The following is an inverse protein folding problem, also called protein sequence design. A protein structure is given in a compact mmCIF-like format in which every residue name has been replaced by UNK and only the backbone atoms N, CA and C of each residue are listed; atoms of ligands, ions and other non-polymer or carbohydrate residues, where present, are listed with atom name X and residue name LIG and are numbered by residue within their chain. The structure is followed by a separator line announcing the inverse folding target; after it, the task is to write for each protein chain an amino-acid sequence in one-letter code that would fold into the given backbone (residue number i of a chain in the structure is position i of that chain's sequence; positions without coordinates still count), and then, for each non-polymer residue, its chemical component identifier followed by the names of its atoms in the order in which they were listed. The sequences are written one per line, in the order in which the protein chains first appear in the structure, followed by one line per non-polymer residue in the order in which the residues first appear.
data_IF_814011909760
#
_entry.id   IF_814011909760
#
_cell.length_a   1.000
_cell.length_b   1.000
_cell.length_c   1.000
_cell.angle_alpha   90.00
_cell.angle_beta   90.00
_cell.angle_gamma   90.00
#
_symmetry.space_group_name_H-M   'P 1'
#
loop_
_entity.id
_entity.type
_entity.pdbx_description
1 polymer ?
#
# COMPACT_ATOMS: atom_id res chain seq x y z
N UNK A 1 6.76 -25.35 -0.38
CA UNK A 1 5.45 -24.90 -1.34
C UNK A 1 6.01 -24.67 -2.29
N UNK A 2 6.94 -23.49 -2.54
CA UNK A 2 7.76 -22.72 -3.59
C UNK A 2 8.85 -23.99 -4.24
N UNK A 3 9.39 -24.89 -3.48
CA UNK A 3 9.83 -26.25 -4.42
C UNK A 3 8.90 -26.61 -4.91
N UNK A 4 8.27 -27.63 -4.73
CA UNK A 4 7.17 -28.12 -5.15
C UNK A 4 6.29 -27.74 -6.73
N UNK A 5 6.45 -26.33 -6.50
CA UNK A 5 6.17 -25.78 -8.03
C UNK A 5 6.81 -26.03 -8.71
N UNK A 6 8.24 -26.46 -8.48
CA UNK A 6 8.97 -25.97 -9.70
C UNK A 6 8.86 -27.79 -10.51
N UNK A 7 8.32 -28.56 -9.77
CA UNK A 7 7.89 -29.72 -10.85
C UNK A 7 6.37 -29.38 -11.20
N UNK A 8 5.28 -28.69 -11.11
CA UNK A 8 4.35 -28.55 -11.52
C UNK A 8 4.14 -27.89 -12.48
N UNK A 9 3.94 -28.66 -13.75
CA UNK A 9 4.15 -28.08 -15.41
C UNK A 9 2.86 -27.19 -15.56
N UNK A 10 1.88 -27.95 -14.34
CA UNK A 10 0.19 -27.38 -14.92
C UNK A 10 -0.35 -27.18 -13.40
N UNK A 11 -1.40 -26.25 -13.60
CA UNK A 11 -1.72 -25.74 -12.73
C UNK A 11 -2.72 -24.63 -12.06
N UNK A 12 -3.63 -24.08 -11.28
CA UNK A 12 -4.24 -23.14 -11.03
C UNK A 12 -3.70 -22.26 -9.59
N UNK A 13 -3.44 -21.57 -9.75
CA UNK A 13 -2.97 -20.61 -8.63
C UNK A 13 -3.99 -19.28 -7.88
N UNK A 14 -4.44 -19.05 -7.30
CA UNK A 14 -5.40 -17.93 -7.00
C UNK A 14 -4.55 -17.10 -6.12
N UNK A 15 -4.43 -15.98 -6.36
CA UNK A 15 -3.83 -14.76 -5.87
C UNK A 15 -5.02 -14.06 -5.03
N UNK A 16 -5.15 -13.63 -3.50
CA UNK A 16 -5.48 -12.64 -3.52
C UNK A 16 -5.06 -11.20 -2.89
N UNK A 17 -5.75 -10.24 -3.25
CA UNK A 17 -5.13 -8.98 -2.65
C UNK A 17 -5.84 -7.78 -2.81
N UNK A 18 -5.33 -6.33 -2.19
CA UNK A 18 -6.54 -5.48 -2.57
C UNK A 18 -6.03 -4.45 -3.15
N UNK A 19 -7.14 -3.67 -4.30
CA UNK A 19 -7.01 -3.13 -5.59
C UNK A 19 -5.94 -2.45 -5.61
N UNK A 20 -5.55 -1.38 -4.34
CA UNK A 20 -4.12 -0.59 -4.45
C UNK A 20 -2.72 -1.61 -4.78
N UNK A 21 -2.77 -2.47 -4.43
CA UNK A 21 -1.53 -3.54 -4.62
C UNK A 21 -1.27 -4.19 -6.25
N UNK A 22 -2.51 -4.61 -6.16
CA UNK A 22 -3.23 -4.90 -7.85
C UNK A 22 -2.11 -4.23 -8.72
N UNK A 23 -2.48 -2.81 -8.93
CA UNK A 23 -2.16 -2.09 -9.48
C UNK A 23 -0.67 -2.12 -9.53
N UNK A 24 -0.03 -1.76 -8.14
CA UNK A 24 1.38 -1.36 -8.24
C UNK A 24 2.56 -2.74 -8.18
N UNK A 25 1.97 -3.43 -7.32
CA UNK A 25 2.64 -4.95 -7.40
C UNK A 25 2.55 -5.91 -8.47
N UNK A 26 1.48 -6.22 -8.79
CA UNK A 26 1.17 -7.74 -9.50
C UNK A 26 1.61 -7.71 -10.90
N UNK A 27 1.20 -6.65 -12.05
CA UNK A 27 1.34 -6.41 -13.26
C UNK A 27 2.66 -7.24 -13.36
N UNK A 28 4.50 -6.51 -13.14
CA UNK A 28 5.42 -6.65 -13.75
C UNK A 28 5.63 -8.19 -13.07
N UNK A 29 5.30 -8.49 -11.67
CA UNK A 29 5.17 -9.86 -11.23
C UNK A 29 4.60 -10.95 -11.63
N UNK A 30 3.25 -10.78 -11.78
CA UNK A 30 2.85 -11.62 -12.63
C UNK A 30 3.35 -11.80 -14.17
N UNK A 31 3.95 -10.99 -15.02
CA UNK A 31 4.09 -10.97 -16.80
C UNK A 31 5.99 -11.80 -16.08
N UNK A 32 6.73 -11.66 -15.05
CA UNK A 32 7.62 -12.50 -15.16
C UNK A 32 7.24 -14.15 -14.59
N UNK A 33 6.14 -14.06 -13.83
CA UNK A 33 5.77 -15.34 -13.41
C UNK A 33 5.25 -16.71 -14.84
N UNK A 34 4.41 -15.93 -15.36
CA UNK A 34 3.98 -16.34 -16.75
C UNK A 34 4.70 -16.85 -17.66
N UNK A 35 6.01 -15.90 -17.37
CA UNK A 35 6.94 -16.64 -18.50
C UNK A 35 8.32 -17.93 -18.04
N UNK A 36 8.52 -17.38 -16.35
CA UNK A 36 8.75 -18.61 -16.23
C UNK A 36 8.13 -19.94 -15.88
N UNK A 37 6.58 -19.91 -15.65
CA UNK A 37 5.62 -21.36 -15.64
C UNK A 37 4.72 -20.49 -16.44
N UNK A 38 4.61 -20.61 -17.82
CA UNK A 38 3.48 -20.64 -18.49
C UNK A 38 2.50 -21.93 -19.10
N UNK A 39 2.99 -22.89 -18.00
CA UNK A 39 1.76 -23.84 -17.98
C UNK A 39 0.56 -23.90 -16.14
N UNK A 40 1.09 -22.70 -15.94
CA UNK A 40 0.19 -22.33 -14.38
C UNK A 40 -0.52 -20.88 -14.98
N UNK A 41 -1.90 -21.36 -14.83
CA UNK A 41 -2.38 -20.32 -14.48
C UNK A 41 -2.51 -19.59 -13.33
N UNK A 42 -2.43 -18.27 -13.69
CA UNK A 42 -2.82 -17.49 -12.13
C UNK A 42 -4.25 -16.71 -12.25
N UNK A 43 -5.26 -17.06 -10.91
CA UNK A 43 -6.20 -16.09 -10.83
C UNK A 43 -6.23 -15.43 -9.64
N UNK A 44 -6.65 -14.32 -10.23
CA UNK A 44 -6.93 -12.82 -8.90
C UNK A 44 -7.99 -12.51 -8.62
N UNK A 45 -7.95 -12.74 -7.28
CA UNK A 45 -9.17 -12.14 -6.41
C UNK A 45 -8.95 -10.14 -5.88
N UNK A 46 -9.41 -9.68 -6.28
CA UNK A 46 -9.18 -8.41 -5.75
C UNK A 46 -10.53 -8.27 -4.35
N UNK A 47 -10.19 -7.77 -3.36
CA UNK A 47 -10.91 -7.32 -1.94
C UNK A 47 -10.60 -6.75 -0.96
N UNK A 48 -11.75 -6.27 0.36
CA UNK A 48 -11.34 -6.19 1.24
C UNK A 48 -10.17 -6.99 2.10
N UNK A 49 -9.36 -6.83 2.91
CA UNK A 49 -8.66 -7.32 3.42
C UNK A 49 -8.74 -8.43 4.51
N UNK A 50 -10.36 -8.03 4.78
CA UNK A 50 -11.43 -9.21 5.85
C UNK A 50 -11.90 -9.96 4.89
N UNK A 51 -12.13 -9.70 3.98
CA UNK A 51 -12.79 -10.60 2.85
C UNK A 51 -11.91 -11.58 2.79
N UNK A 52 -10.70 -11.12 2.42
CA UNK A 52 -9.23 -12.26 1.96
C UNK A 52 -9.07 -12.70 3.01
N UNK A 53 -9.08 -12.87 4.10
CA UNK A 53 -8.66 -13.43 5.16
C UNK A 53 -9.87 -14.41 5.23
N UNK A 54 -11.00 -14.39 5.19
CA UNK A 54 -12.37 -15.40 4.99
C UNK A 54 -12.06 -16.02 4.06
N UNK A 55 -11.44 -15.54 2.82
CA UNK A 55 -11.27 -16.79 1.23
C UNK A 55 -9.94 -17.43 1.64
N UNK A 56 -9.09 -17.00 2.07
CA UNK A 56 -8.02 -18.10 2.88
C UNK A 56 -8.16 -19.10 3.89
N UNK A 57 -9.10 -18.36 4.59
CA UNK A 57 -9.78 -19.65 5.49
C UNK A 57 -10.71 -20.64 5.19
N UNK A 58 -11.17 -20.13 3.47
CA UNK A 58 -12.32 -21.29 3.36
C UNK A 58 -11.66 -21.92 1.89
N UNK A 59 -10.08 -21.46 1.97
CA UNK A 59 -9.25 -22.48 0.57
C UNK A 59 -9.34 -21.68 -0.73
N UNK A 60 -10.41 -20.66 -1.22
CA UNK A 60 -10.93 -19.63 -2.48
C UNK A 60 -9.60 -19.18 -2.39
N UNK A 61 -9.15 -18.51 -2.30
CA UNK A 61 -7.68 -18.35 -2.35
C UNK A 61 -6.45 -19.12 -1.36
N UNK A 62 -5.59 -19.07 -2.72
CA UNK A 62 -4.58 -19.99 -2.10
C UNK A 62 -3.11 -19.43 -1.46
N UNK A 63 -2.98 -17.81 -1.43
CA UNK A 63 -2.35 -16.98 -0.70
C UNK A 63 -2.48 -15.24 -1.46
N UNK A 64 -2.36 -14.20 -0.42
CA UNK A 64 -2.73 -12.94 -0.48
C UNK A 64 -1.33 -12.26 -0.56
N UNK A 65 -1.25 -11.50 -0.96
CA UNK A 65 -0.12 -10.13 -0.97
C UNK A 65 -0.66 -9.13 -0.42
N UNK A 66 -0.28 -8.69 0.74
CA UNK A 66 -0.93 -7.54 1.44
C UNK A 66 0.53 -6.99 2.81
N UNK A 67 0.00 -6.18 3.38
CA UNK A 67 0.95 -5.33 4.58
C UNK A 67 0.25 -6.20 5.79
N UNK A 68 1.30 -6.52 6.85
CA UNK A 68 1.20 -6.54 8.11
C UNK A 68 -0.48 -6.94 8.76
N UNK A 69 -1.22 -7.55 8.36
CA UNK A 69 -2.98 -7.61 9.07
C UNK A 69 -3.14 -9.15 9.05
N UNK A 70 -2.35 -10.01 8.75
CA UNK A 70 -3.06 -11.17 9.04
C UNK A 70 -2.32 -11.71 10.37
N UNK A 71 -3.51 -12.38 10.86
CA UNK A 71 -3.12 -12.79 12.11
C UNK A 71 -2.21 -14.49 11.79
N UNK A 72 -0.82 -14.33 12.39
CA UNK A 72 0.46 -15.29 12.41
C UNK A 72 -0.42 -16.24 13.00
N UNK A 73 -1.50 -16.93 13.74
CA UNK A 73 -1.67 -18.08 14.88
C UNK A 73 -2.62 -18.38 13.61
N UNK A 74 -3.09 -18.14 12.94
CA UNK A 74 -4.02 -18.54 11.48
C UNK A 74 -3.43 -18.75 10.30
N UNK A 75 -2.19 -17.59 9.71
CA UNK A 75 -1.42 -18.21 8.36
C UNK A 75 0.01 -18.00 8.49
N UNK A 76 0.40 -18.78 8.02
CA UNK A 76 1.57 -18.74 7.46
C UNK A 76 1.88 -16.91 6.54
N UNK A 77 2.43 -16.66 6.80
CA UNK A 77 3.09 -15.19 6.44
C UNK A 77 4.80 -15.17 6.36
N UNK A 78 5.36 -14.45 5.20
CA UNK A 78 6.97 -14.53 4.84
C UNK A 78 6.48 -13.35 4.27
N UNK A 79 7.62 -12.25 5.11
CA UNK A 79 7.95 -11.05 4.33
C UNK A 79 8.52 -11.28 2.90
N UNK A 80 7.94 -10.36 2.08
CA UNK A 80 8.36 -10.42 0.50
C UNK A 80 9.24 -8.74 0.70
N UNK A 81 9.12 -7.45 1.23
CA UNK A 81 9.06 -6.44 1.10
C UNK A 81 8.20 -5.38 2.57
N UNK A 82 9.60 -4.57 2.33
CA UNK A 82 9.17 -3.35 3.83
C UNK A 82 8.48 -2.09 3.24
N UNK A 83 7.48 -1.74 3.33
CA UNK A 83 6.90 -0.36 2.71
C UNK A 83 7.26 0.65 4.00
N UNK A 84 7.48 1.68 3.01
CA UNK A 84 7.61 3.39 3.56
C UNK A 84 6.39 4.25 3.07
N UNK A 85 5.66 4.93 4.55
CA UNK A 85 5.03 5.70 4.42
C UNK A 85 5.05 7.00 3.71
N UNK A 86 4.66 8.26 2.90
CA UNK A 86 4.97 9.04 2.18
C UNK A 86 3.73 10.10 2.84
N UNK A 87 4.01 11.25 3.26
CA UNK A 87 3.34 12.51 3.13
C UNK A 87 2.75 13.03 1.52
N UNK A 88 1.13 12.36 1.25
CA UNK A 88 1.31 12.93 -0.29
C UNK A 88 0.50 14.35 -0.11
N UNK A 89 1.25 15.36 -0.38
CA UNK A 89 0.14 16.51 -0.91
C UNK A 89 -0.12 16.88 -2.04
N UNK A 90 -1.16 17.73 -2.22
CA UNK A 90 -1.34 18.06 -3.90
C UNK A 90 -0.22 18.96 -4.52
N UNK A 91 0.04 18.72 -5.94
CA UNK A 91 1.51 19.53 -6.25
C UNK A 91 1.36 21.07 -5.95
N UNK A 92 -0.04 21.82 -6.37
CA UNK A 92 -0.14 22.81 -6.35
C UNK A 92 -0.31 23.55 -4.93
N UNK A 93 -0.32 22.66 -3.87
CA UNK A 93 -0.90 22.98 -2.66
C UNK A 93 0.10 24.38 -1.77
N UNK A 94 -0.01 25.52 -1.29
CA UNK A 94 0.39 26.02 -0.69
C UNK A 94 1.64 25.58 0.09
N UNK A 95 1.59 24.34 0.46
CA UNK A 95 2.32 23.64 1.58
C UNK A 95 3.63 23.66 1.12
N UNK A 96 3.64 23.30 -0.14
CA UNK A 96 5.50 22.94 -1.04
C UNK A 96 5.92 24.30 -1.13
N UNK A 97 5.68 25.48 -1.32
CA UNK A 97 6.06 26.95 -1.55
C UNK A 97 7.24 26.65 -0.33
N UNK A 98 8.66 26.75 -1.24
CA UNK A 98 10.06 26.75 0.03
C UNK A 98 10.32 25.46 0.49
N UNK A 99 9.57 24.05 0.13
CA UNK A 99 10.16 22.74 0.22
C UNK A 99 10.60 21.93 -0.70
N UNK A 100 10.80 22.67 -1.77
CA UNK A 100 11.24 22.01 -2.91
C UNK A 100 12.06 21.01 -2.83
N UNK A 101 13.12 21.30 -1.60
CA UNK A 101 14.23 20.16 -0.99
C UNK A 101 14.02 19.09 -0.66
N UNK A 102 12.53 19.46 -0.03
CA UNK A 102 11.61 18.13 0.96
C UNK A 102 11.00 17.33 0.24
N UNK A 103 10.75 17.24 -1.55
CA UNK A 103 9.78 16.85 -2.12
C UNK A 103 10.38 15.88 -2.95
N UNK A 104 10.39 14.95 -2.58
CA UNK A 104 10.56 13.25 -3.53
C UNK A 104 10.02 13.41 -5.03
N UNK A 105 10.33 12.79 -5.71
CA UNK A 105 10.09 12.42 -6.80
C UNK A 105 9.42 11.13 -7.50
N UNK A 106 9.00 10.21 -7.96
CA UNK A 106 9.07 9.54 -8.64
C UNK A 106 9.67 8.80 -9.06
N UNK A 107 10.81 9.10 -9.46
CA UNK A 107 11.99 8.33 -9.45
C UNK A 107 13.11 8.03 -8.10
N UNK A 108 13.29 9.23 -7.21
CA UNK A 108 13.53 9.21 -6.31
C UNK A 108 13.27 7.65 -5.50
N UNK A 109 12.13 7.83 -5.06
CA UNK A 109 11.14 6.48 -4.85
C UNK A 109 11.77 5.21 -5.30
N UNK A 110 11.10 4.97 -6.41
CA UNK A 110 11.04 3.91 -7.38
C UNK A 110 12.95 3.38 -7.68
N UNK A 111 13.41 4.26 -7.82
CA UNK A 111 15.10 3.77 -7.92
C UNK A 111 15.90 3.95 -6.35
N UNK A 112 15.12 4.12 -5.60
CA UNK A 112 16.08 4.52 -4.27
C UNK A 112 17.07 5.69 -4.25
N UNK A 113 16.92 6.50 -5.14
CA UNK A 113 18.19 7.32 -5.10
C UNK A 113 18.69 7.79 -3.52
N UNK A 114 19.77 8.65 -3.76
CA UNK A 114 20.55 8.90 -2.71
C UNK A 114 19.77 10.02 -2.39
N UNK A 115 18.65 10.75 -2.81
CA UNK A 115 17.95 11.84 -2.31
C UNK A 115 17.25 11.08 -1.25
N UNK A 116 16.48 9.91 -1.78
CA UNK A 116 15.04 9.50 -0.97
C UNK A 116 16.14 9.56 0.79
N UNK A 117 17.44 9.23 1.03
CA UNK A 117 17.84 8.81 2.50
C UNK A 117 18.17 10.48 2.44
N UNK A 118 18.56 11.37 2.32
CA UNK A 118 18.73 12.51 2.78
C UNK A 118 17.99 13.35 2.96
N UNK A 119 16.68 13.06 2.21
CA UNK A 119 15.79 14.54 2.15
C UNK A 119 15.28 14.21 3.61
N UNK A 120 15.66 15.57 4.43
CA UNK A 120 14.82 15.44 5.88
C UNK A 120 13.38 15.93 5.86
N UNK A 121 12.68 14.91 6.37
CA UNK A 121 11.10 14.70 6.77
C UNK A 121 10.84 15.91 6.90
N UNK A 122 9.19 16.29 6.63
CA UNK A 122 8.69 17.05 7.71
C UNK A 122 7.68 16.53 8.78
N UNK A 123 7.87 17.38 9.87
CA UNK A 123 7.21 17.23 10.72
C UNK A 123 5.71 17.17 10.48
N UNK A 124 4.98 16.04 11.04
CA UNK A 124 3.38 16.28 10.82
C UNK A 124 2.57 17.09 12.01
N UNK A 125 3.58 17.65 12.71
CA UNK A 125 2.68 18.92 13.19
C UNK A 125 2.90 20.14 12.43
N UNK A 126 3.79 20.03 11.20
CA UNK A 126 3.55 21.04 10.64
C UNK A 126 2.55 21.49 9.04
N UNK A 127 1.51 20.45 9.49
CA UNK A 127 1.01 20.29 8.62
C UNK A 127 -0.24 20.68 8.90
N UNK A 128 -0.75 21.18 10.25
CA UNK A 128 -1.44 22.19 10.95
C UNK A 128 -3.14 21.77 10.34
N UNK A 129 -3.51 22.98 9.67
CA UNK A 129 -4.80 22.47 9.45
C UNK A 129 -5.56 21.94 7.57
N UNK A 130 -4.24 21.38 7.15
CA UNK A 130 -4.10 20.72 6.02
C UNK A 130 -5.68 19.79 6.13
N UNK A 131 -6.35 19.78 5.19
CA UNK A 131 -7.45 18.52 4.83
C UNK A 131 -7.01 17.66 4.71
N UNK A 132 -7.15 16.45 5.63
CA UNK A 132 -6.67 15.16 5.61
C UNK A 132 -7.77 14.38 5.01
N UNK A 133 -7.46 12.71 4.32
CA UNK A 133 -7.92 11.95 3.62
C UNK A 133 -7.54 10.84 4.68
N UNK A 134 -8.49 10.20 5.23
CA UNK A 134 -8.09 8.84 6.14
C UNK A 134 -8.69 7.71 5.33
N UNK A 135 -7.73 6.63 5.64
CA UNK A 135 -8.29 5.43 5.55
C UNK A 135 -8.87 4.89 6.23
N UNK A 136 -10.71 4.46 6.15
CA UNK A 136 -10.55 3.47 7.48
C UNK A 136 -11.18 2.20 6.55
N UNK A 137 -10.25 1.14 6.89
CA UNK A 137 -10.24 -0.06 6.49
C UNK A 137 -11.54 -1.38 7.60
N UNK A 138 -12.21 -0.52 7.89
CA UNK A 138 -13.48 -1.09 8.37
C UNK A 138 -12.98 -1.88 9.90
N UNK A 139 -12.15 -2.38 10.16
CA UNK A 139 -11.89 -3.88 10.59
C UNK A 139 -10.91 -4.33 11.88
N UNK A 140 -9.91 -3.35 11.76
CA UNK A 140 -8.90 -3.12 12.54
C UNK A 140 -7.66 -2.55 12.35
N UNK A 141 -7.12 -2.11 11.10
CA UNK A 141 -6.04 -1.47 10.81
C UNK A 141 -6.27 -0.10 11.06
N UNK A 142 -5.75 0.21 12.28
CA UNK A 142 -5.20 1.84 12.78
C UNK A 142 -4.59 2.64 11.71
N UNK A 143 -4.91 3.32 11.06
CA UNK A 143 -4.88 4.08 9.96
C UNK A 143 -3.48 4.69 10.20
N UNK A 144 -2.48 4.52 9.11
CA UNK A 144 -1.41 4.92 9.31
C UNK A 144 -0.95 6.51 10.12
N UNK A 145 -2.53 7.31 9.26
CA UNK A 145 -2.11 8.76 10.16
C UNK A 145 -2.73 9.00 11.51
N UNK A 146 -3.49 7.94 12.38
CA UNK A 146 -3.80 7.69 13.14
C UNK A 146 -2.45 7.33 14.17
N UNK A 147 -1.90 6.52 13.71
CA UNK A 147 -0.19 6.12 14.58
C UNK A 147 0.37 7.20 14.65
N UNK A 148 0.57 7.64 13.15
CA UNK A 148 1.36 8.57 13.66
C UNK A 148 1.17 10.15 14.31
N UNK A 149 -0.30 10.12 14.75
CA UNK A 149 -1.16 11.42 15.06
C UNK A 149 -0.82 10.72 16.73
N UNK A 150 -1.15 9.86 16.82
CA UNK A 150 -1.33 9.61 18.79
C UNK A 150 0.41 10.01 18.61
N UNK A 151 1.57 8.99 17.88
CA UNK A 151 2.81 9.38 18.49
C UNK A 151 2.93 11.03 18.60
N UNK A 152 2.68 11.75 17.48
CA UNK A 152 3.51 13.10 17.78
C UNK A 152 2.26 14.00 18.11
N UNK A 153 1.40 13.46 19.24
CA UNK A 153 -0.11 14.51 19.56
C UNK A 153 -0.65 15.31 18.77
N UNK A 154 -0.55 15.02 17.15
CA UNK A 154 -1.39 16.18 16.14
C UNK A 154 -2.68 15.03 16.11
N UNK A 155 -3.21 16.69 15.64
CA UNK A 155 -5.07 16.74 15.62
C UNK A 155 -5.01 16.57 14.02
N UNK A 156 -4.94 15.46 13.53
CA UNK A 156 -5.49 15.85 11.98
C UNK A 156 -6.94 15.89 11.93
N UNK A 157 -6.97 17.89 10.41
CA UNK A 157 -8.29 18.01 10.19
C UNK A 157 -8.47 17.16 9.18
N UNK A 158 -9.69 16.09 9.34
CA UNK A 158 -10.23 14.88 8.73
C UNK A 158 -10.78 15.65 8.25
N UNK A 159 -10.87 15.84 6.57
CA UNK A 159 -11.44 15.97 5.14
C UNK A 159 -12.88 15.28 4.90
N UNK A 160 -12.27 13.73 4.79
CA UNK A 160 -12.84 12.80 4.30
C UNK A 160 -12.21 11.00 4.91
N UNK A 161 -13.16 10.17 4.89
CA UNK A 161 -12.73 9.04 5.58
C UNK A 161 -13.01 8.21 4.07
N UNK A 162 -12.19 7.40 3.58
CA UNK A 162 -11.90 6.96 2.33
C UNK A 162 -12.08 5.46 2.57
N UNK A 163 -12.54 4.21 1.94
CA UNK A 163 -12.12 3.04 2.32
C UNK A 163 -11.48 2.06 1.38
N UNK A 164 -10.20 3.02 0.09
CA UNK A 164 -9.08 2.33 -0.45
C UNK A 164 -8.05 3.11 -0.69
N UNK A 165 -7.25 2.89 -0.74
CA UNK A 165 -5.99 3.53 -1.18
C UNK A 165 -5.80 4.18 -2.49
N UNK A 166 -6.17 3.41 -3.62
CA UNK A 166 -6.45 3.54 -4.70
C UNK A 166 -7.70 4.99 -4.95
N UNK A 167 -8.90 5.51 -4.49
CA UNK A 167 -9.41 6.19 -4.70
C UNK A 167 -8.73 7.50 -3.44
N UNK A 168 -7.62 7.27 -2.53
CA UNK A 168 -7.46 8.04 -2.03
C UNK A 168 -6.57 8.84 -2.84
N UNK A 169 -5.61 7.49 -3.20
CA UNK A 169 -4.52 8.50 -4.04
C UNK A 169 -4.77 9.37 -5.06
N UNK A 170 -6.07 8.79 -6.19
CA UNK A 170 -6.80 9.51 -7.03
C UNK A 170 -7.12 11.10 -6.20
N UNK A 171 -7.74 11.26 -5.24
CA UNK A 171 -8.16 12.37 -4.66
C UNK A 171 -6.93 13.38 -4.07
N UNK A 172 -6.46 12.49 -3.76
CA UNK A 172 -4.88 13.50 -3.33
C UNK A 172 -4.36 13.49 -4.56
N UNK A 173 -4.28 13.22 -6.28
CA UNK A 173 -3.56 14.30 -6.84
C UNK A 173 -4.69 15.01 -7.66
N UNK A 174 -6.05 14.68 -7.59
CA UNK A 174 -7.14 15.98 -7.84
C UNK A 174 -6.92 17.05 -6.81
N UNK A 175 -6.26 17.21 -6.07
CA UNK A 175 -5.98 18.04 -4.84
C UNK A 175 -7.62 18.46 -4.16
N UNK A 176 -7.76 17.30 -3.50
CA UNK A 176 -9.24 17.13 -3.07
C UNK A 176 -8.80 17.47 -1.23
N UNK A 177 -7.38 16.38 -1.21
CA UNK A 177 -6.82 16.35 0.21
C UNK A 177 -5.71 16.14 0.61
N UNK A 178 -4.72 15.67 1.48
CA UNK A 178 -3.41 15.15 1.75
C UNK A 178 -3.85 14.03 2.43
N UNK A 179 -2.53 13.09 2.21
CA UNK A 179 -2.45 11.69 3.38
C UNK A 179 -1.44 11.21 2.89
N UNK A 180 -1.62 10.02 4.13
CA UNK A 180 -0.46 9.03 3.87
C UNK A 180 -0.10 8.07 2.87
N UNK A 181 0.51 7.17 1.95
CA UNK A 181 0.86 6.27 1.52
C UNK A 181 1.75 5.85 1.17
N UNK A 182 1.84 4.71 1.05
CA UNK A 182 2.81 3.50 1.13
C UNK A 182 3.67 3.88 -0.44
N UNK A 183 4.91 3.32 -0.35
CA UNK A 183 5.60 3.17 -1.73
C UNK A 183 5.31 2.12 -2.98
N UNK A 184 4.68 1.16 -2.14
CA UNK A 184 3.96 0.00 -3.27
C UNK A 184 3.43 0.08 -3.55
#
# INVERSE_FOLDING_TARGET
ILADIKQLRTGTITLGTTPFRATCMLPKSLFRFKNSYPGVKVETVFDSIHNLQQLLRSGEVDFCIEADLFPTEEFRTEEIAAETYYLAVPANHPFNIGREKQCLSREDICQKTPHLYRVEGVHINECGEMPFLVLDDMENATDMLERVAEAENFQPNVQQIVHNLEIMFHWIVAGYGTGLIPDT
#
